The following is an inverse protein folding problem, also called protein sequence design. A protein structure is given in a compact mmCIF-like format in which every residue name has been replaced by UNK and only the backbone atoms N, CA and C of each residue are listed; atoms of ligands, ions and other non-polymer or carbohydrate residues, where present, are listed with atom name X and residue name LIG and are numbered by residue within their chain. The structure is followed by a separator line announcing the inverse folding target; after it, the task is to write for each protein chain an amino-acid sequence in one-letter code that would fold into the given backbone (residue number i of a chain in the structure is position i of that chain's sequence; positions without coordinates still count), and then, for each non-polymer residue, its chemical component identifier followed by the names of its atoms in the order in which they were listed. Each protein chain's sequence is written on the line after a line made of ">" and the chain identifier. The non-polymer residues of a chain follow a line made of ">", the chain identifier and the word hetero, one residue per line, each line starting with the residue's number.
data_IF_234272350963
#
_entry.id   IF_234272350963
#
_cell.length_a   1.000
_cell.length_b   1.000
_cell.length_c   1.000
_cell.angle_alpha   90.00
_cell.angle_beta   90.00
_cell.angle_gamma   90.00
#
_symmetry.space_group_name_H-M   'P 1'
#
loop_
_entity.id
_entity.type
_entity.pdbx_description
1 polymer ?
#
# COMPACT_ATOMS: atom_id res chain seq x y z
N UNK A 1 -7.23 -8.75 9.64
CA UNK A 1 -8.39 -9.22 9.49
C UNK A 1 -7.92 -10.96 9.20
N UNK A 2 -9.03 -11.85 10.11
CA UNK A 2 -9.02 -13.08 10.50
C UNK A 2 -10.00 -13.57 8.97
N UNK A 3 -9.64 -14.21 7.68
CA UNK A 3 -10.78 -14.60 7.20
C UNK A 3 -11.03 -15.99 7.39
N UNK A 4 -10.82 -16.62 8.68
CA UNK A 4 -11.27 -18.23 8.57
C UNK A 4 -12.14 -18.38 8.68
N UNK A 5 -13.53 -18.42 7.90
CA UNK A 5 -14.90 -18.38 7.37
C UNK A 5 -15.16 -18.01 6.62
N UNK A 6 -15.97 -18.64 5.88
CA UNK A 6 -16.78 -18.07 4.39
C UNK A 6 -17.56 -16.33 4.94
N UNK A 7 -18.07 -16.66 6.01
CA UNK A 7 -18.94 -15.09 6.67
C UNK A 7 -18.29 -14.38 6.82
N UNK A 8 -16.47 -14.33 7.63
CA UNK A 8 -16.23 -13.33 7.62
C UNK A 8 -15.19 -12.79 6.15
N UNK A 9 -15.14 -13.81 5.04
CA UNK A 9 -14.78 -13.68 3.72
C UNK A 9 -15.76 -12.60 3.34
N UNK A 10 -16.93 -12.79 3.39
CA UNK A 10 -17.80 -12.11 2.56
C UNK A 10 -18.29 -10.83 3.18
N UNK A 11 -18.33 -10.48 4.69
CA UNK A 11 -18.43 -9.02 5.07
C UNK A 11 -17.33 -8.76 4.44
N UNK A 12 -15.97 -9.15 4.35
CA UNK A 12 -14.69 -8.16 3.80
C UNK A 12 -15.22 -7.81 2.49
N UNK A 13 -15.14 -8.69 1.85
CA UNK A 13 -15.93 -8.54 0.23
C UNK A 13 -16.64 -7.50 0.02
N UNK A 14 -17.70 -7.24 1.05
CA UNK A 14 -18.66 -6.40 1.14
C UNK A 14 -18.16 -5.05 1.52
N UNK A 15 -17.21 -4.87 2.53
CA UNK A 15 -16.49 -3.73 3.01
C UNK A 15 -16.00 -3.09 1.90
N UNK A 16 -14.85 -3.81 1.67
CA UNK A 16 -14.37 -3.54 0.33
C UNK A 16 -14.84 -2.98 -1.10
N UNK A 17 -16.33 -3.60 -1.39
CA UNK A 17 -17.02 -3.20 -2.57
C UNK A 17 -17.47 -1.99 -2.45
N UNK A 18 -18.48 -1.82 -1.23
CA UNK A 18 -18.50 -0.41 -0.24
C UNK A 18 -17.72 0.64 -0.39
N UNK A 19 -16.49 0.46 0.08
CA UNK A 19 -15.26 1.31 0.00
C UNK A 19 -14.87 1.82 -1.07
N UNK A 20 -15.21 1.04 -2.46
CA UNK A 20 -14.84 1.20 -3.60
C UNK A 20 -15.61 2.22 -4.22
N UNK A 21 -17.02 1.66 -3.97
CA UNK A 21 -17.30 2.87 -4.45
C UNK A 21 -18.28 4.37 -4.04
N UNK A 22 -17.64 4.01 -2.41
CA UNK A 22 -17.50 4.98 -1.60
C UNK A 22 -15.77 6.57 -1.62
N UNK A 23 -14.95 5.71 -2.15
CA UNK A 23 -14.27 6.28 -2.79
C UNK A 23 -12.81 5.64 -1.96
N UNK A 24 -13.12 5.72 -0.42
CA UNK A 24 -12.44 5.20 0.94
C UNK A 24 -11.27 4.69 0.84
N UNK A 25 -11.19 3.10 0.32
CA UNK A 25 -10.46 2.31 0.33
C UNK A 25 -10.45 1.37 -0.64
N UNK A 26 -9.57 1.37 -1.67
CA UNK A 26 -9.41 0.39 -3.09
C UNK A 26 -8.83 -0.92 -2.82
N UNK A 27 -9.19 -1.75 -3.27
CA UNK A 27 -8.37 -3.07 -3.48
C UNK A 27 -8.68 -3.68 -4.86
N UNK A 28 -7.42 -3.79 -5.46
CA UNK A 28 -7.76 -4.43 -6.71
C UNK A 28 -6.56 -5.84 -6.55
N UNK A 29 -6.89 -6.47 -7.59
CA UNK A 29 -6.49 -7.81 -8.04
C UNK A 29 -4.99 -7.66 -8.96
N UNK A 30 -3.41 -8.36 -8.37
CA UNK A 30 -2.56 -8.00 -9.21
C UNK A 30 -2.91 -9.35 -10.52
N UNK A 31 -2.96 -8.88 -11.56
CA UNK A 31 -3.55 -10.13 -12.25
C UNK A 31 -2.08 -9.88 -13.72
N UNK A 32 -1.29 -11.47 -13.90
CA UNK A 32 -0.09 -11.38 -14.57
C UNK A 32 -0.53 -12.80 -15.74
N UNK A 33 -1.11 -12.26 -16.79
CA UNK A 33 -1.18 -13.30 -17.86
C UNK A 33 -2.40 -14.26 -16.91
N UNK A 34 -3.76 -13.09 -16.85
CA UNK A 34 -4.64 -14.04 -15.99
C UNK A 34 -4.60 -14.36 -15.28
N UNK A 35 -3.35 -14.57 -14.37
CA UNK A 35 -2.77 -15.61 -12.90
C UNK A 35 -3.19 -14.22 -11.56
N UNK A 36 -4.05 -14.81 -11.16
CA UNK A 36 -3.67 -13.66 -9.84
C UNK A 36 -2.60 -13.91 -9.46
N UNK A 37 -1.44 -12.81 -8.77
CA UNK A 37 -0.40 -12.86 -8.18
C UNK A 37 -0.18 -11.80 -6.64
N UNK A 38 -1.27 -11.47 -6.94
CA UNK A 38 -1.32 -10.10 -5.76
C UNK A 38 -2.68 -9.49 -5.40
N UNK A 39 -2.03 -8.25 -4.80
CA UNK A 39 -3.49 -7.42 -4.03
C UNK A 39 -2.41 -6.01 -4.13
N UNK A 40 -3.32 -4.75 -4.56
CA UNK A 40 -2.68 -3.57 -4.16
C UNK A 40 -3.86 -2.75 -3.29
N UNK A 41 -3.42 -1.99 -2.74
CA UNK A 41 -4.56 -1.15 -1.48
C UNK A 41 -3.99 -0.10 -1.71
N UNK A 42 -4.76 0.74 -1.89
CA UNK A 42 -4.87 2.33 -1.66
C UNK A 42 -6.01 3.14 -0.79
N UNK A 43 -5.45 4.15 0.28
CA UNK A 43 -6.11 4.62 0.87
C UNK A 43 -5.89 5.80 1.71
N UNK A 44 -6.24 6.69 1.98
CA UNK A 44 -5.98 8.19 2.50
C UNK A 44 -5.93 8.06 4.01
N UNK A 45 -4.64 8.34 4.78
CA UNK A 45 -4.35 8.44 5.62
C UNK A 45 -5.19 9.42 6.32
N UNK A 46 -5.93 9.20 7.62
CA UNK A 46 -6.71 10.58 8.72
C UNK A 46 -5.38 11.80 8.98
N UNK A 47 -6.16 12.77 8.34
CA UNK A 47 -5.36 14.03 8.68
C UNK A 47 -5.27 14.40 11.03
N UNK A 48 -4.21 14.27 11.10
CA UNK A 48 -3.82 14.00 12.55
C UNK A 48 -2.68 15.60 12.75
N UNK A 49 -2.18 16.34 13.67
CA UNK A 49 -1.80 17.14 14.40
C UNK A 49 0.06 16.24 14.37
N UNK A 50 -0.49 15.05 14.98
CA UNK A 50 0.82 14.85 15.54
C UNK A 50 1.25 13.33 14.85
N UNK A 51 0.53 13.07 13.68
CA UNK A 51 0.89 11.98 12.46
C UNK A 51 2.05 12.49 11.88
N UNK A 52 3.30 11.92 11.98
CA UNK A 52 4.24 12.23 11.12
C UNK A 52 3.82 12.42 9.37
N UNK A 53 2.82 11.09 9.27
CA UNK A 53 2.50 10.80 7.88
C UNK A 53 0.80 11.21 7.46
N UNK A 54 0.49 12.28 8.60
CA UNK A 54 -1.15 13.27 8.16
C UNK A 54 -1.20 13.39 6.55
N UNK A 55 -2.38 12.94 6.61
CA UNK A 55 -2.78 13.13 4.90
C UNK A 55 -2.38 12.59 3.81
N UNK A 56 -1.16 11.55 4.04
CA UNK A 56 -0.70 10.90 3.19
C UNK A 56 -1.65 10.33 2.70
N UNK A 57 -1.12 9.42 1.27
CA UNK A 57 -1.57 8.49 0.61
C UNK A 57 -1.07 6.86 0.54
N UNK A 58 -1.44 6.05 1.11
CA UNK A 58 -1.19 5.07 1.71
C UNK A 58 -1.16 4.06 0.54
N UNK A 59 -0.40 3.16 -0.01
CA UNK A 59 0.04 2.11 -1.41
C UNK A 59 0.45 1.24 -0.79
N UNK A 60 -0.23 -0.23 -0.56
CA UNK A 60 0.63 -1.46 -0.41
C UNK A 60 0.00 -2.18 -1.11
N UNK A 61 1.18 -2.99 -1.64
CA UNK A 61 1.27 -4.03 -2.63
C UNK A 61 1.81 -5.37 -2.19
N UNK A 62 0.83 -6.18 -2.08
CA UNK A 62 1.28 -7.48 -1.39
C UNK A 62 0.97 -8.56 -3.01
N UNK A 63 2.64 -9.30 -3.04
CA UNK A 63 2.68 -9.94 -4.00
C UNK A 63 3.33 -11.40 -3.62
N UNK A 64 2.95 -12.56 -4.33
CA UNK A 64 3.50 -13.94 -3.57
C UNK A 64 4.68 -13.91 -3.80
N UNK A 65 5.49 -14.72 -2.75
CA UNK A 65 7.27 -14.90 -2.88
C UNK A 65 7.36 -15.02 -3.85
N UNK A 66 6.90 -16.14 -4.49
CA UNK A 66 7.41 -16.19 -5.96
C UNK A 66 7.72 -15.23 -7.35
N UNK A 67 7.09 -14.06 -6.61
CA UNK A 67 6.55 -12.57 -7.56
C UNK A 67 7.11 -11.32 -6.78
N UNK A 68 7.77 -11.33 -5.77
CA UNK A 68 8.45 -10.37 -5.37
C UNK A 68 10.04 -10.39 -5.83
N UNK A 69 9.82 -9.71 -7.33
CA UNK A 69 11.07 -9.64 -7.86
C UNK A 69 10.71 -7.97 -8.55
N UNK A 70 11.93 -7.51 -9.02
CA UNK A 70 12.26 -6.23 -8.98
C UNK A 70 11.20 -5.42 -10.76
N UNK A 71 11.20 -6.69 -11.43
CA UNK A 71 10.46 -6.47 -12.78
C UNK A 71 9.14 -6.71 -12.17
N UNK A 72 8.41 -7.52 -11.81
CA UNK A 72 7.26 -7.42 -11.02
C UNK A 72 6.84 -6.46 -10.46
N UNK A 73 7.30 -5.86 -9.81
CA UNK A 73 7.50 -4.72 -8.64
C UNK A 73 7.00 -3.60 -9.36
N UNK A 74 8.26 -2.77 -10.23
CA UNK A 74 8.17 -2.10 -11.40
C UNK A 74 7.07 -1.87 -12.05
N UNK A 75 6.76 -2.96 -12.73
CA UNK A 75 5.71 -2.70 -13.52
C UNK A 75 4.44 -2.21 -12.56
N UNK A 76 4.11 -2.96 -11.49
CA UNK A 76 2.99 -2.29 -10.30
C UNK A 76 3.14 -0.98 -10.23
N UNK A 77 4.43 -0.53 -9.82
CA UNK A 77 4.34 1.05 -9.45
C UNK A 77 4.12 1.62 -10.82
N UNK A 78 4.54 1.12 -11.78
CA UNK A 78 4.70 1.96 -13.21
C UNK A 78 3.21 2.15 -13.65
N UNK A 79 2.01 1.18 -13.66
CA UNK A 79 0.61 1.06 -13.15
C UNK A 79 -0.26 2.19 -12.20
N UNK A 80 0.27 2.03 -10.99
CA UNK A 80 -0.19 2.90 -9.88
C UNK A 80 0.49 4.02 -9.75
N UNK A 81 1.17 4.45 -10.24
CA UNK A 81 1.48 6.16 -9.99
C UNK A 81 1.61 6.90 -10.58
N UNK A 82 1.03 7.11 -11.84
CA UNK A 82 0.44 8.19 -12.63
C UNK A 82 -1.05 8.80 -12.15
N UNK A 83 -1.57 7.51 -11.22
CA UNK A 83 -3.10 8.02 -10.91
C UNK A 83 -3.17 7.81 -9.50
N UNK A 84 -2.45 7.53 -8.49
CA UNK A 84 -2.13 7.27 -7.11
C UNK A 84 -3.20 8.52 -6.70
N UNK A 85 -2.32 9.54 -6.95
CA UNK A 85 -1.96 10.94 -6.07
C UNK A 85 -3.47 11.69 -6.50
N UNK A 86 -3.95 11.20 -8.11
CA UNK A 86 -5.43 12.12 -7.80
C UNK A 86 -6.75 11.43 -7.41
N UNK A 87 -6.34 9.86 -7.13
CA UNK A 87 -7.29 9.17 -6.52
C UNK A 87 -7.43 9.23 -5.45
N UNK A 88 -6.45 9.17 -4.24
CA UNK A 88 -6.27 9.99 -3.10
C UNK A 88 -6.61 11.27 -2.54
N UNK A 89 -6.65 11.65 -3.64
CA UNK A 89 -5.95 13.27 -3.69
C UNK A 89 -5.05 13.86 -2.45
N UNK A 90 -4.12 13.46 -2.61
CA UNK A 90 -2.84 13.51 -1.86
C UNK A 90 -1.83 14.36 -2.32
N UNK A 91 -1.08 14.89 -2.28
CA UNK A 91 0.47 15.36 -3.08
C UNK A 91 1.82 13.83 -1.79
N UNK A 92 1.73 13.37 -1.31
CA UNK A 92 3.08 12.80 -0.93
C UNK A 92 1.97 11.03 -0.51
N UNK A 93 2.85 9.94 -1.46
CA UNK A 93 2.37 8.40 -0.88
C UNK A 93 2.84 8.01 0.21
N UNK A 94 2.61 7.42 0.88
CA UNK A 94 3.88 6.23 1.63
C UNK A 94 3.29 4.61 1.60
N UNK A 95 4.52 4.27 2.05
CA UNK A 95 4.47 2.64 1.59
C UNK A 95 5.08 1.86 2.90
N UNK A 96 5.55 1.06 2.58
CA UNK A 96 6.33 0.15 3.80
C UNK A 96 7.47 -1.09 3.15
N UNK A 97 8.24 -0.75 3.63
CA UNK A 97 9.07 -2.25 3.15
C UNK A 97 10.65 -1.89 4.09
N UNK A 98 10.45 -3.59 4.67
CA UNK A 98 11.71 -3.52 5.21
C UNK A 98 13.17 -4.04 4.42
N UNK A 99 14.20 -3.70 5.84
CA UNK A 99 15.34 -3.99 4.89
C UNK A 99 15.74 -4.91 4.12
N UNK A 100 15.72 -5.94 4.37
CA UNK A 100 15.72 -7.40 4.04
C UNK A 100 14.92 -7.50 2.98
N UNK A 101 14.05 -6.71 2.43
CA UNK A 101 12.84 -7.08 0.99
C UNK A 101 13.96 -5.94 0.05
N UNK A 102 15.18 -7.08 -0.39
CA UNK A 102 16.26 -6.20 -1.23
C UNK A 102 15.31 -6.11 -2.37
N UNK A 103 14.59 -6.80 -3.33
CA UNK A 103 14.04 -6.43 -4.50
C UNK A 103 12.89 -5.31 -4.48
N UNK A 104 11.97 -5.33 -3.70
CA UNK A 104 10.91 -3.79 -3.02
C UNK A 104 11.88 -2.71 -2.77
N UNK A 105 12.81 -2.85 -1.39
CA UNK A 105 13.76 -1.63 -1.42
C UNK A 105 14.29 -1.06 -2.77
N UNK A 106 14.96 -1.47 -3.51
CA UNK A 106 15.59 -1.45 -4.87
C UNK A 106 14.41 -0.30 -5.79
N UNK A 107 13.17 -1.46 -5.71
CA UNK A 107 12.24 -1.02 -6.95
C UNK A 107 11.90 0.21 -6.71
N UNK A 108 11.65 0.69 -5.03
CA UNK A 108 10.92 1.99 -4.53
C UNK A 108 11.62 3.09 -4.79
N UNK A 109 13.10 2.81 -4.04
CA UNK A 109 13.89 3.63 -4.40
C UNK A 109 14.44 4.10 -6.42
N UNK A 110 14.20 3.28 -7.31
CA UNK A 110 14.29 3.60 -8.59
C UNK A 110 13.41 4.74 -8.57
N UNK A 111 11.73 3.89 -8.18
CA UNK A 111 10.58 4.98 -8.31
C UNK A 111 10.62 6.32 -7.57
N UNK A 112 11.99 6.78 -6.86
CA UNK A 112 11.82 7.86 -6.48
C UNK A 112 10.99 8.07 -4.75
N UNK A 113 11.17 6.88 -4.61
CA UNK A 113 10.47 6.92 -2.71
C UNK A 113 11.70 7.14 -2.35
N UNK A 114 11.43 7.49 -0.86
CA UNK A 114 12.72 8.11 0.42
C UNK A 114 12.76 7.21 1.91
N UNK A 115 13.56 6.72 2.06
CA UNK A 115 12.88 6.12 3.72
C UNK A 115 12.74 7.81 4.17
N UNK A 116 11.78 7.06 5.08
CA UNK A 116 11.73 7.63 6.34
C UNK A 116 12.18 7.48 7.50
N UNK A 117 12.35 7.94 8.70
CA UNK A 117 13.38 7.43 9.73
C UNK A 117 12.22 8.05 11.16
N UNK A 118 10.68 8.38 10.73
CA UNK A 118 9.69 8.80 11.68
C UNK A 118 8.85 7.52 11.98
N UNK A 119 8.78 6.98 12.80
CA UNK A 119 7.88 5.71 13.02
C UNK A 119 6.72 6.00 13.54
N UNK A 120 5.52 4.67 13.05
CA UNK A 120 4.02 5.49 13.55
C UNK A 120 3.86 4.65 15.47
N UNK A 121 3.18 5.03 15.97
CA UNK A 121 3.43 4.64 17.34
C UNK A 121 1.98 3.71 17.37
N UNK A 122 1.93 2.58 17.93
CA UNK A 122 0.42 2.28 17.94
C UNK A 122 -0.48 2.44 19.10
N UNK A 123 -1.40 2.32 19.66
CA UNK A 123 -2.17 2.03 20.92
C UNK A 123 -1.90 1.77 22.02
N UNK A 124 -1.13 0.75 21.82
CA UNK A 124 -0.49 -0.45 22.95
C UNK A 124 0.81 0.33 22.78
N UNK A 125 1.38 0.89 22.35
CA UNK A 125 2.75 1.35 22.53
C UNK A 125 3.73 0.18 21.28
N UNK A 126 3.06 -0.07 20.32
CA UNK A 126 3.71 -0.70 19.35
C UNK A 126 4.64 0.21 18.68
N UNK A 127 5.74 -0.54 18.00
CA UNK A 127 6.53 0.53 17.17
C UNK A 127 6.54 0.18 15.69
N UNK A 128 6.05 1.03 15.23
CA UNK A 128 5.86 0.53 13.17
C UNK A 128 6.96 1.27 13.07
N UNK A 129 7.81 0.65 12.10
CA UNK A 129 8.74 1.06 11.00
C UNK A 129 9.21 0.60 9.78
N UNK A 130 9.69 1.20 8.90
CA UNK A 130 10.38 0.78 7.44
C UNK A 130 9.39 1.61 6.59
N UNK A 131 8.58 2.84 6.75
CA UNK A 131 8.43 3.46 5.96
C UNK A 131 8.76 4.43 5.09
N UNK A 132 8.74 4.18 3.51
CA UNK A 132 8.87 5.14 2.38
C UNK A 132 8.05 5.90 2.10
N UNK A 133 8.54 7.07 1.82
CA UNK A 133 7.65 8.45 1.12
C UNK A 133 7.69 8.69 -0.04
N UNK A 134 7.25 9.28 -1.07
CA UNK A 134 7.23 9.69 -2.62
C UNK A 134 6.30 10.98 -2.85
N UNK A 135 6.87 11.89 -3.19
CA UNK A 135 5.99 13.17 -3.37
C UNK A 135 5.83 13.34 -4.61
N UNK A 136 4.39 13.95 -5.30
CA UNK A 136 4.31 14.23 -6.69
C UNK A 136 5.00 14.89 -7.39
#
# INVERSE_FOLDING_TARGET
>A
FYYDTPEKMRRAMDFWRTSWEQGWFVRWAIALRSEVIGTVELCRREESPDDPYSGMGILRVDVGSAWEKSDVLAAVMDALLPDAYALLNCRTLMTKAAPYAVARVATLTECGFVRSDKPVMGHHGERFEYYWVREK
#
